data_IF_289831556385
#
_entry.id   IF_289831556385
#
_cell.length_a   1.000
_cell.length_b   1.000
_cell.length_c   1.000
_cell.angle_alpha   90.00
_cell.angle_beta   90.00
_cell.angle_gamma   90.00
#
_symmetry.space_group_name_H-M   'P 1'
#
loop_
_entity.id
_entity.type
_entity.pdbx_description
1 polymer ?
#
# COMPACT_ATOMS: atom_id res chain seq x y z
N UNK A 1 -1.41 25.44 -0.60
CA UNK A 1 -2.40 25.43 -1.79
C UNK A 1 -1.54 24.09 -2.07
N UNK A 2 -1.53 22.88 -1.63
CA UNK A 2 -1.20 21.95 -2.02
C UNK A 2 -1.66 20.57 -2.87
N UNK A 3 -1.10 20.63 -3.87
CA UNK A 3 -1.46 19.55 -4.73
C UNK A 3 -0.85 17.90 -4.10
N UNK A 4 -2.50 17.09 -4.13
CA UNK A 4 -2.08 15.85 -2.89
C UNK A 4 -0.99 15.19 -4.41
N UNK A 5 -0.73 14.05 -3.37
CA UNK A 5 0.31 13.38 -3.62
C UNK A 5 -0.26 12.12 -5.04
N UNK A 6 0.77 11.94 -5.79
CA UNK A 6 1.29 11.42 -7.11
C UNK A 6 -0.22 10.48 -7.43
N UNK A 7 -0.83 11.27 -8.45
CA UNK A 7 -2.64 11.09 -9.29
C UNK A 7 -1.93 11.17 -10.68
N UNK A 8 -0.99 10.98 -11.21
CA UNK A 8 -0.65 10.38 -12.52
C UNK A 8 -0.70 8.77 -12.53
N UNK A 9 -0.60 8.34 -12.02
CA UNK A 9 -0.59 6.90 -12.52
C UNK A 9 -1.97 6.63 -12.10
N UNK A 10 -3.02 7.16 -11.43
CA UNK A 10 -4.61 6.48 -10.90
C UNK A 10 -5.16 7.51 -12.37
N UNK A 11 -4.87 8.36 -13.19
CA UNK A 11 -5.50 8.95 -13.86
C UNK A 11 -5.05 8.15 -15.14
N UNK A 12 -3.63 7.34 -15.42
CA UNK A 12 -3.78 6.33 -16.46
C UNK A 12 -4.78 5.70 -16.49
N UNK A 13 -4.90 4.76 -15.43
CA UNK A 13 -6.05 3.53 -14.90
C UNK A 13 -7.35 3.56 -15.33
N UNK A 14 -7.97 5.05 -15.36
CA UNK A 14 -9.49 5.54 -15.61
C UNK A 14 -8.86 5.46 -17.55
N UNK A 15 -7.88 5.53 -18.02
CA UNK A 15 -7.83 5.89 -19.48
C UNK A 15 -7.79 4.57 -19.90
N UNK A 16 -7.61 3.72 -19.68
CA UNK A 16 -6.94 2.15 -19.82
C UNK A 16 -8.05 1.33 -20.10
N UNK A 17 -9.07 1.64 -19.52
CA UNK A 17 -10.00 0.51 -19.53
C UNK A 17 -11.65 0.74 -20.33
N UNK A 18 -11.24 0.38 -21.34
CA UNK A 18 -13.03 0.79 -22.41
C UNK A 18 -14.11 0.02 -21.81
N UNK A 19 -14.19 0.08 -20.69
CA UNK A 19 -15.79 -0.04 -20.53
C UNK A 19 -16.63 0.62 -20.29
N UNK A 20 -17.16 0.53 -21.44
CA UNK A 20 -18.81 1.47 -21.37
C UNK A 20 -19.55 1.04 -20.05
N UNK A 21 -20.11 1.71 -19.29
CA UNK A 21 -20.43 1.95 -18.23
C UNK A 21 -19.77 1.94 -17.18
N UNK A 22 -18.42 2.51 -16.65
CA UNK A 22 -17.89 2.19 -15.13
C UNK A 22 -17.99 4.16 -15.44
N UNK A 23 -18.86 4.32 -13.91
CA UNK A 23 -18.63 5.58 -13.08
C UNK A 23 -17.73 5.76 -12.30
N UNK A 24 -16.79 7.09 -12.34
CA UNK A 24 -15.53 6.91 -11.48
C UNK A 24 -15.64 8.32 -11.02
N UNK A 25 -15.75 8.44 -9.49
CA UNK A 25 -16.03 9.11 -8.36
C UNK A 25 -14.79 9.75 -7.64
N UNK A 26 -14.30 10.77 -7.87
CA UNK A 26 -12.94 11.19 -6.72
C UNK A 26 -13.37 11.23 -5.49
N UNK A 27 -12.53 10.68 -4.86
CA UNK A 27 -13.23 10.54 -3.25
C UNK A 27 -12.05 11.00 -2.01
N UNK A 28 -12.79 11.74 -1.33
CA UNK A 28 -11.41 12.45 -0.06
C UNK A 28 -12.16 11.10 1.19
N UNK A 29 -11.20 10.57 1.31
CA UNK A 29 -10.97 9.62 2.52
C UNK A 29 -11.01 10.24 4.01
N UNK A 30 -10.52 11.47 4.17
CA UNK A 30 -10.26 12.03 4.91
C UNK A 30 -9.03 11.38 6.23
N UNK A 31 -8.40 10.50 5.23
CA UNK A 31 -7.40 9.45 6.04
C UNK A 31 -6.18 10.65 6.28
N UNK A 32 -5.49 10.93 7.53
CA UNK A 32 -4.37 11.04 7.77
C UNK A 32 -3.06 10.35 8.27
N UNK A 33 -2.26 10.80 8.72
CA UNK A 33 -0.69 10.36 9.10
C UNK A 33 -0.62 9.06 10.49
N UNK A 34 -1.84 9.77 11.17
CA UNK A 34 -2.59 8.80 12.29
C UNK A 34 -2.34 7.62 11.52
N UNK A 35 -2.98 7.38 10.68
CA UNK A 35 -3.52 5.95 10.60
C UNK A 35 -1.91 4.71 10.25
N UNK A 36 -0.64 5.28 10.01
CA UNK A 36 0.52 4.60 9.43
C UNK A 36 1.03 4.62 11.07
N UNK A 37 0.88 4.96 11.80
CA UNK A 37 1.39 5.12 13.37
C UNK A 37 0.38 4.16 13.41
N UNK A 38 -0.90 4.40 13.64
CA UNK A 38 -2.02 2.79 14.16
C UNK A 38 -1.47 1.74 13.57
N UNK A 39 -0.96 1.87 11.93
CA UNK A 39 -0.83 0.33 11.53
C UNK A 39 0.57 -0.21 12.31
N UNK A 40 1.64 0.35 12.17
CA UNK A 40 2.75 0.33 13.15
C UNK A 40 2.30 -0.20 14.67
N UNK A 41 1.47 0.46 15.62
CA UNK A 41 0.95 -0.09 16.27
C UNK A 41 0.38 -1.41 16.52
N UNK A 42 -0.28 -1.40 15.43
CA UNK A 42 -1.19 -2.54 15.73
C UNK A 42 -0.20 -3.98 14.76
N UNK A 43 0.66 -3.90 13.99
CA UNK A 43 1.60 -4.89 13.17
C UNK A 43 2.46 -5.42 15.02
N UNK A 44 3.42 -3.88 15.35
CA UNK A 44 4.38 -4.20 16.52
C UNK A 44 3.20 -5.59 17.45
N UNK A 45 2.49 -5.05 17.88
CA UNK A 45 1.14 -5.77 18.74
C UNK A 45 0.43 -7.31 18.46
N UNK A 46 0.47 -7.58 17.24
CA UNK A 46 -0.05 -8.37 16.56
C UNK A 46 0.90 -9.59 16.43
N UNK A 47 2.02 -8.73 15.39
CA UNK A 47 2.77 -9.67 14.72
C UNK A 47 4.32 -9.42 15.56
N UNK A 48 4.98 -8.88 15.61
CA UNK A 48 6.15 -8.18 16.51
C UNK A 48 6.05 -9.24 17.94
N UNK A 49 5.25 -8.85 18.63
CA UNK A 49 5.60 -9.44 20.22
C UNK A 49 5.33 -10.71 20.13
N UNK A 50 4.56 -11.45 18.52
CA UNK A 50 4.70 -13.44 18.82
C UNK A 50 6.23 -13.52 18.66
N UNK A 51 7.17 -12.91 17.89
CA UNK A 51 8.51 -12.97 17.66
C UNK A 51 9.60 -12.04 18.26
N UNK A 52 9.19 -11.76 19.71
CA UNK A 52 9.92 -11.23 20.12
C UNK A 52 11.17 -11.32 20.80
N UNK A 53 11.17 -12.88 21.16
CA UNK A 53 12.09 -13.82 21.92
C UNK A 53 13.04 -14.43 21.02
N UNK A 54 12.53 -13.60 20.02
CA UNK A 54 14.06 -14.27 18.16
C UNK A 54 14.91 -12.94 18.29
N UNK A 55 14.70 -11.91 18.85
CA UNK A 55 15.61 -10.68 19.02
C UNK A 55 16.77 -11.52 20.14
N UNK A 56 16.39 -12.08 21.45
CA UNK A 56 17.72 -12.22 22.21
C UNK A 56 18.28 -13.56 21.73
N UNK A 57 17.75 -14.25 21.07
CA UNK A 57 18.51 -15.66 20.59
C UNK A 57 19.25 -15.85 19.19
N UNK A 58 18.33 -15.35 18.23
CA UNK A 58 18.59 -14.83 16.41
C UNK A 58 19.46 -13.77 16.16
N UNK A 59 19.05 -12.49 17.07
CA UNK A 59 19.32 -11.16 16.15
C UNK A 59 20.14 -11.33 15.29
N UNK A 60 21.15 -11.98 15.15
CA UNK A 60 22.24 -12.28 13.83
C UNK A 60 21.30 -12.26 12.26
N UNK A 61 20.08 -12.83 12.47
CA UNK A 61 19.23 -13.75 11.72
C UNK A 61 17.95 -13.24 11.06
N UNK A 62 18.20 -11.82 11.69
CA UNK A 62 16.89 -10.85 11.28
C UNK A 62 16.85 -9.70 10.74
N UNK A 63 16.25 -9.43 9.83
CA UNK A 63 16.65 -8.51 8.95
C UNK A 63 16.15 -7.30 10.08
N UNK A 64 16.97 -5.88 9.31
CA UNK A 64 16.42 -4.71 10.47
C UNK A 64 15.33 -4.22 10.66
N UNK A 65 14.61 -4.37 9.30
CA UNK A 65 13.09 -4.50 9.65
C UNK A 65 12.54 -4.68 10.69
N UNK A 66 12.46 -6.18 10.84
CA UNK A 66 12.15 -7.33 12.14
C UNK A 66 12.95 -6.54 13.41
N UNK A 67 13.66 -6.10 13.63
CA UNK A 67 14.55 -5.70 15.09
C UNK A 67 13.93 -4.71 15.12
N UNK A 68 13.53 -3.44 14.76
CA UNK A 68 12.94 -2.76 14.43
C UNK A 68 11.00 -2.59 14.88
N UNK A 69 10.88 -3.83 14.66
CA UNK A 69 9.48 -3.93 15.01
C UNK A 69 9.35 -4.85 16.57
N UNK A 70 10.03 -5.55 16.71
CA UNK A 70 10.50 -6.49 17.72
C UNK A 70 11.03 -5.38 19.00
N UNK A 71 11.88 -4.31 18.83
CA UNK A 71 12.27 -2.82 19.49
C UNK A 71 10.93 -2.15 19.64
N UNK A 72 10.07 -1.90 18.96
CA UNK A 72 9.10 -0.72 18.93
C UNK A 72 7.93 -1.74 19.62
N UNK A 73 7.47 -3.16 19.57
CA UNK A 73 6.78 -3.86 20.62
C UNK A 73 6.95 -3.74 22.00
N UNK A 74 8.30 -4.27 21.92
CA UNK A 74 8.95 -3.69 23.33
C UNK A 74 8.44 -2.61 24.16
N UNK A 75 8.74 -1.78 23.69
CA UNK A 75 7.89 -0.08 24.46
C UNK A 75 6.60 0.24 24.10
N UNK A 76 6.17 -0.87 23.28
CA UNK A 76 5.06 -0.24 22.53
C UNK A 76 3.31 -0.86 24.55
N UNK A 77 2.35 -0.19 24.59
CA UNK A 77 1.48 -0.35 25.25
C UNK A 77 0.10 -1.03 25.01
N UNK A 78 -0.55 -1.33 25.65
CA UNK A 78 -1.52 -1.74 25.70
C UNK A 78 -3.00 -0.80 25.34
N UNK A 79 -2.57 0.82 25.84
CA UNK A 79 -3.03 1.16 25.36
C UNK A 79 -3.23 2.09 23.53
N UNK A 80 -1.59 2.08 23.54
CA UNK A 80 -1.51 1.98 21.90
C UNK A 80 -1.81 0.85 21.31
N UNK A 81 -1.97 0.27 21.72
CA UNK A 81 -2.89 -1.11 20.19
C UNK A 81 -4.52 -0.67 20.63
N UNK A 82 -5.07 -0.16 21.67
CA UNK A 82 -6.48 -0.07 21.79
C UNK A 82 -6.77 1.44 20.87
N UNK A 83 -5.50 2.23 21.21
CA UNK A 83 -5.83 3.24 19.64
C UNK A 83 -5.77 2.60 18.60
N UNK A 84 -5.09 2.26 18.17
CA UNK A 84 -4.95 1.57 16.24
C UNK A 84 -6.06 1.10 16.47
N UNK A 85 -6.63 0.07 17.44
CA UNK A 85 -7.91 -0.85 17.14
C UNK A 85 -9.36 0.72 16.95
N UNK A 86 -9.27 1.62 17.30
CA UNK A 86 -10.03 2.44 17.84
C UNK A 86 -10.11 3.39 15.56
N UNK A 87 -8.74 3.52 15.61
CA UNK A 87 -8.40 4.34 14.40
C UNK A 87 -9.21 3.38 13.04
N UNK A 88 -8.55 1.99 13.23
CA UNK A 88 -8.85 1.20 12.67
C UNK A 88 -10.78 0.89 12.20
N UNK A 89 -11.39 1.32 13.44
CA UNK A 89 -12.67 1.90 12.99
C UNK A 89 -12.95 3.13 12.91
N UNK A 90 -12.63 3.55 13.04
CA UNK A 90 -12.74 5.43 12.37
C UNK A 90 -12.21 5.35 11.02
N UNK A 91 -11.58 4.27 10.56
CA UNK A 91 -11.13 4.55 8.97
C UNK A 91 -12.37 3.81 8.45
N UNK A 92 -12.55 2.46 8.82
CA UNK A 92 -13.99 1.93 7.98
C UNK A 92 -15.18 2.37 8.16
N UNK A 93 -15.32 3.93 9.57
CA UNK A 93 -16.64 4.29 9.46
C UNK A 93 -16.68 4.99 8.02
N UNK A 94 -15.77 5.57 7.57
CA UNK A 94 -15.92 6.41 6.66
C UNK A 94 -15.79 5.46 5.31
N UNK A 95 -14.74 4.23 4.90
CA UNK A 95 -14.44 3.36 3.96
C UNK A 95 -15.88 2.65 3.59
N UNK A 96 -16.66 2.15 4.73
CA UNK A 96 -17.57 1.16 4.97
C UNK A 96 -18.72 1.54 3.88
N UNK A 97 -19.16 3.03 3.97
CA UNK A 97 -20.86 3.61 3.47
C UNK A 97 -20.17 4.13 2.20
N UNK A 98 -18.71 4.45 2.22
CA UNK A 98 -18.28 4.41 0.32
C UNK A 98 -18.55 3.43 -0.29
N UNK A 99 -18.46 2.13 0.39
CA UNK A 99 -18.29 0.64 -0.55
C UNK A 99 -19.37 -0.04 -0.56
N UNK A 100 -20.65 0.85 -0.02
CA UNK A 100 -22.04 0.71 -0.43
C UNK A 100 -22.49 0.80 -1.40
N UNK A 101 -21.56 2.16 -1.72
CA UNK A 101 -22.28 3.01 -3.26
C UNK A 101 -21.05 2.49 -4.10
N UNK A 102 -20.01 2.07 -3.72
CA UNK A 102 -18.77 2.19 -5.23
C UNK A 102 -18.76 0.63 -4.87
N UNK A 103 -18.77 -0.43 -6.45
CA UNK A 103 -17.92 -2.05 -6.22
C UNK A 103 -16.19 -1.63 -5.68
N UNK A 104 -15.68 -0.95 -6.15
CA UNK A 104 -14.59 -0.95 -6.70
C UNK A 104 -13.96 0.37 -5.81
N UNK A 105 -12.70 0.47 -4.74
CA UNK A 105 -12.37 1.42 -4.35
C UNK A 105 -10.49 1.34 -5.32
N UNK A 106 -9.51 2.33 -5.97
CA UNK A 106 -8.58 2.45 -6.76
C UNK A 106 -7.68 3.78 -5.95
N UNK A 107 -6.89 3.10 -6.11
CA UNK A 107 -5.29 3.92 -5.44
C UNK A 107 -3.70 3.12 -6.24
N UNK A 108 -2.59 4.20 -5.68
CA UNK A 108 -1.77 3.80 -6.04
C UNK A 108 -1.49 2.82 -5.44
N UNK A 109 -0.47 1.56 -5.28
CA UNK A 109 -0.31 0.35 -4.49
C UNK A 109 1.42 1.59 -3.79
N UNK A 110 2.04 2.00 -4.88
CA UNK A 110 3.25 3.01 -4.48
C UNK A 110 3.10 4.51 -4.10
N UNK A 111 3.52 5.10 -3.33
CA UNK A 111 3.69 6.74 -3.51
C UNK A 111 4.56 7.19 -4.13
N UNK A 112 5.87 6.70 -5.00
CA UNK A 112 6.89 6.57 -5.68
C UNK A 112 7.45 5.16 -6.32
N UNK A 113 7.44 5.39 -7.74
CA UNK A 113 8.53 4.44 -8.23
C UNK A 113 9.93 4.54 -8.21
N UNK A 114 10.72 5.40 -7.51
CA UNK A 114 11.79 5.46 -6.93
C UNK A 114 12.37 4.86 -5.90
N UNK A 115 12.43 3.48 -5.12
CA UNK A 115 12.97 2.70 -4.81
C UNK A 115 14.10 2.25 -5.22
N UNK A 116 15.38 2.63 -4.46
CA UNK A 116 16.52 2.13 -4.79
C UNK A 116 16.48 0.55 -4.69
N UNK A 117 17.46 -0.33 -4.91
CA UNK A 117 17.74 -1.48 -4.58
C UNK A 117 18.53 -1.88 -3.78
N UNK A 118 18.93 -0.82 -3.23
CA UNK A 118 20.15 -1.43 -1.51
C UNK A 118 19.05 0.05 -0.76
N UNK A 119 17.61 -0.11 -0.82
CA UNK A 119 16.72 0.54 0.26
C UNK A 119 16.71 -0.50 1.17
N UNK A 120 17.02 -0.04 2.14
CA UNK A 120 17.21 -0.92 3.83
C UNK A 120 16.29 0.07 4.86
N UNK A 121 14.87 -0.75 4.89
CA UNK A 121 14.51 0.02 6.17
C UNK A 121 14.59 -0.49 7.58
N UNK A 122 14.66 0.67 8.72
CA UNK A 122 14.46 2.14 8.71
C UNK A 122 15.27 2.90 7.98
N UNK A 123 15.18 4.11 8.44
CA UNK A 123 15.93 5.42 8.27
C UNK A 123 16.27 5.42 6.55
N UNK A 124 16.22 4.49 5.40
CA UNK A 124 16.38 5.22 4.23
C UNK A 124 15.63 6.50 3.26
N UNK A 125 16.36 7.30 2.82
CA UNK A 125 15.78 7.75 2.35
C UNK A 125 15.27 7.56 0.83
N UNK A 126 13.67 8.43 0.80
CA UNK A 126 12.51 8.12 -0.46
C UNK A 126 12.46 9.09 -1.12
N UNK A 127 12.34 9.42 -2.44
CA UNK A 127 12.16 10.59 -3.20
C UNK A 127 10.13 10.55 -3.33
N UNK A 128 9.77 11.07 -2.99
CA UNK A 128 7.94 11.67 -3.21
C UNK A 128 7.59 12.97 -3.86
N UNK A 129 7.49 12.92 -5.08
CA UNK A 129 6.93 14.14 -5.48
C UNK A 129 8.37 15.32 -5.62
N UNK A 130 9.68 14.75 -5.90
CA UNK A 130 10.67 15.71 -5.66
C UNK A 130 11.00 16.25 -4.16
N UNK A 131 10.07 15.63 -3.30
CA UNK A 131 10.81 15.63 -1.86
C UNK A 131 11.53 14.42 -1.19
N UNK A 132 13.00 14.84 -0.45
CA UNK A 132 13.32 13.47 0.40
C UNK A 132 12.42 13.23 1.53
N UNK A 133 11.95 12.30 1.81
CA UNK A 133 11.08 12.05 3.28
C UNK A 133 12.37 10.65 3.40
N UNK A 134 12.21 10.80 4.91
CA UNK A 134 12.77 9.55 5.66
C UNK A 134 11.78 8.47 5.82
N UNK A 135 11.91 7.66 5.30
CA UNK A 135 11.38 6.40 5.71
C UNK A 135 11.30 5.71 7.08
N UNK A 136 10.97 6.49 7.85
CA UNK A 136 10.76 6.21 9.52
C UNK A 136 9.50 5.14 9.48
N UNK A 137 8.41 5.42 8.68
CA UNK A 137 7.33 4.46 9.30
C UNK A 137 6.86 4.60 7.56
N UNK A 138 7.29 3.84 6.74
CA UNK A 138 7.01 3.61 5.39
C UNK A 138 6.07 4.06 4.59
N UNK A 139 5.47 5.58 4.93
CA UNK A 139 4.67 6.54 4.00
C UNK A 139 4.91 6.19 2.24
N UNK A 140 5.67 5.40 1.69
CA UNK A 140 5.92 5.15 0.58
C UNK A 140 5.15 4.12 0.10
N UNK A 141 5.04 3.23 1.03
CA UNK A 141 3.97 1.98 0.69
C UNK A 141 2.57 2.13 0.87
N UNK A 142 1.86 1.87 0.05
CA UNK A 142 0.19 2.52 0.48
C UNK A 142 -0.61 1.59 0.36
N UNK A 143 -0.04 0.36 1.20
CA UNK A 143 -0.79 -0.97 1.25
C UNK A 143 -1.38 -0.70 2.74
N UNK A 144 -0.73 -0.19 3.56
CA UNK A 144 -0.73 -0.12 4.90
C UNK A 144 -2.03 -0.40 5.11
N UNK A 145 -3.48 0.82 4.94
CA UNK A 145 -4.60 1.26 5.17
C UNK A 145 -5.43 -0.31 5.12
N UNK A 146 -5.18 -1.03 4.02
CA UNK A 146 -5.86 -2.48 3.86
C UNK A 146 -5.25 -3.44 4.47
N UNK A 147 -4.16 -3.21 5.01
CA UNK A 147 -3.34 -4.26 6.11
C UNK A 147 -4.29 -3.80 7.42
N UNK A 148 -4.75 -2.59 7.70
CA UNK A 148 -5.75 -2.16 8.87
C UNK A 148 -6.97 -2.97 8.62
N UNK A 149 -7.76 -2.73 7.57
CA UNK A 149 -8.61 -2.87 6.54
C UNK A 149 -8.76 -4.35 6.56
N UNK A 150 -8.23 -5.15 6.99
CA UNK A 150 -7.66 -6.62 6.14
C UNK A 150 -9.11 -7.50 5.63
N UNK A 151 -10.14 -6.84 6.66
CA UNK A 151 -11.51 -7.59 5.82
C UNK A 151 -12.28 -7.43 4.15
N UNK A 152 -11.22 -6.45 3.78
CA UNK A 152 -11.40 -5.59 2.60
C UNK A 152 -10.33 -6.38 1.33
N UNK A 153 -10.67 -6.88 0.43
CA UNK A 153 -9.56 -7.43 -0.20
C UNK A 153 -9.28 -6.71 -1.20
N UNK A 154 -8.04 -6.61 -1.12
CA UNK A 154 -7.07 -5.53 -2.05
C UNK A 154 -6.32 -6.55 -3.36
N UNK A 155 -6.32 -6.15 -4.38
CA UNK A 155 -5.11 -6.64 -5.76
C UNK A 155 -4.69 -5.92 -6.30
N UNK A 156 -3.39 -5.79 -6.17
CA UNK A 156 -2.56 -5.21 -6.69
C UNK A 156 -2.25 -5.65 -8.34
N UNK A 157 -2.92 -4.30 -9.36
CA UNK A 157 -2.70 -4.53 -10.74
C UNK A 157 -1.49 -3.85 -11.74
N UNK A 158 -0.81 -4.11 -12.56
CA UNK A 158 -0.05 -3.00 -12.57
C UNK A 158 -0.83 -1.94 -13.86
N UNK A 159 0.21 -1.06 -13.44
CA UNK A 159 -0.61 0.11 -14.44
C UNK A 159 0.40 1.01 -15.31
N UNK A 160 1.28 0.45 -15.71
CA UNK A 160 2.25 1.34 -16.73
C UNK A 160 3.51 0.36 -16.16
N UNK A 161 4.43 1.68 -17.09
CA UNK A 161 5.99 1.77 -16.77
C UNK A 161 6.15 3.25 -16.36
N UNK A 162 6.73 3.55 -15.37
CA UNK A 162 6.81 5.19 -14.84
C UNK A 162 8.22 5.58 -15.62
N UNK A 163 8.13 6.80 -16.07
CA UNK A 163 9.27 7.74 -16.78
C UNK A 163 10.97 7.20 -16.80
N UNK A 164 11.32 6.32 -15.62
CA UNK A 164 12.58 5.64 -15.10
C UNK A 164 12.69 4.04 -15.81
N UNK A 165 11.50 3.85 -16.48
CA UNK A 165 11.52 2.16 -16.90
C UNK A 165 11.16 1.52 -15.46
N UNK A 166 10.75 1.72 -14.76
CA UNK A 166 9.75 0.73 -13.44
C UNK A 166 8.61 0.75 -13.47
N UNK A 167 8.48 -0.63 -13.05
CA UNK A 167 6.59 -0.87 -13.47
C UNK A 167 6.38 -0.15 -12.02
N UNK A 168 4.90 0.27 -12.54
CA UNK A 168 3.50 1.00 -11.67
C UNK A 168 2.78 -0.13 -11.32
N UNK A 169 1.73 0.44 -10.22
CA UNK A 169 0.95 -0.47 -9.87
C UNK A 169 -0.22 0.08 -9.13
N UNK A 170 -0.97 -0.55 -9.43
CA UNK A 170 -2.50 0.32 -8.77
C UNK A 170 -3.03 -1.02 -7.42
N UNK A 171 -3.80 -0.62 -6.71
CA UNK A 171 -5.21 -1.28 -5.91
C UNK A 171 -6.15 -1.55 -6.07
N UNK A 172 -7.00 -2.21 -6.67
CA UNK A 172 -8.14 -2.81 -6.82
C UNK A 172 -9.00 -3.35 -5.26
N UNK A 173 -9.84 -2.46 -4.39
CA UNK A 173 -10.19 -3.19 -3.03
C UNK A 173 -11.84 -2.54 -3.38
N UNK A 174 -12.26 -4.13 -3.10
CA UNK A 174 -13.48 -4.27 -2.79
C UNK A 174 -13.83 -4.02 -1.14
N UNK A 175 -15.51 -4.19 -1.11
CA UNK A 175 -15.87 -3.95 0.28
C UNK A 175 -15.49 -5.37 1.11
N UNK A 176 -15.94 -5.58 2.33
CA UNK A 176 -15.38 -6.53 3.39
C UNK A 176 -16.02 -7.73 2.97
N UNK A 177 -15.22 -8.45 2.48
CA UNK A 177 -15.53 -10.12 1.83
C UNK A 177 -15.97 -10.31 0.88
N UNK A 178 -15.56 -9.44 -0.04
CA UNK A 178 -15.53 -9.08 -1.47
C UNK A 178 -14.67 -10.06 -2.52
N UNK A 179 -13.78 -11.16 -1.85
CA UNK A 179 -12.60 -11.58 -2.66
C UNK A 179 -13.18 -11.85 -4.25
N UNK A 180 -14.29 -12.21 -4.44
CA UNK A 180 -14.56 -12.56 -5.86
C UNK A 180 -14.58 -11.21 -6.75
N UNK A 181 -15.39 -10.40 -6.03
CA UNK A 181 -15.73 -9.17 -6.80
C UNK A 181 -14.06 -7.85 -7.42
N UNK A 182 -13.23 -8.74 -6.24
CA UNK A 182 -11.69 -7.77 -6.76
C UNK A 182 -10.87 -8.83 -7.55
N UNK A 183 -11.02 -10.09 -7.76
CA UNK A 183 -10.68 -11.12 -8.81
C UNK A 183 -11.36 -10.80 -9.83
N UNK A 184 -12.79 -10.28 -10.03
CA UNK A 184 -13.38 -10.41 -11.43
C UNK A 184 -12.96 -9.00 -12.04
N UNK A 185 -13.04 -7.85 -10.98
CA UNK A 185 -12.32 -6.68 -11.30
C UNK A 185 -10.83 -6.55 -12.17
N UNK A 186 -9.59 -7.54 -10.83
CA UNK A 186 -8.78 -7.69 -12.10
C UNK A 186 -8.39 -8.39 -13.20
N UNK A 187 -9.36 -9.51 -13.47
CA UNK A 187 -9.66 -10.26 -14.81
C UNK A 187 -10.06 -9.31 -16.14
N UNK A 188 -10.72 -8.49 -15.52
CA UNK A 188 -11.47 -7.08 -16.99
C UNK A 188 -10.77 -6.04 -16.67
N UNK A 189 -9.88 -5.86 -15.86
CA UNK A 189 -8.74 -4.76 -15.95
C UNK A 189 -7.39 -5.60 -16.78
N UNK A 190 -7.16 -6.40 -16.81
CA UNK A 190 -5.89 -7.59 -17.72
C UNK A 190 -6.37 -7.62 -18.79
N UNK A 191 -7.92 -8.29 -19.32
CA UNK A 191 -8.17 -8.28 -20.45
C UNK A 191 -8.00 -7.03 -21.08
N UNK A 192 -8.83 -5.80 -20.71
CA UNK A 192 -8.64 -4.30 -20.79
C UNK A 192 -7.23 -3.86 -21.50
N UNK A 193 -6.03 -4.12 -20.55
CA UNK A 193 -4.97 -3.19 -20.66
C UNK A 193 -4.13 -4.05 -21.85
N UNK A 194 -4.38 -5.00 -22.06
CA UNK A 194 -3.65 -6.23 -23.02
C UNK A 194 -2.37 -6.39 -22.44
N UNK A 195 -1.39 -6.53 -23.36
CA UNK A 195 -0.21 -6.52 -23.09
C UNK A 195 0.07 -4.80 -22.83
N UNK A 196 0.82 -4.91 -21.25
CA UNK A 196 1.39 -3.66 -21.48
C UNK A 196 2.50 -3.08 -21.90
N UNK A 197 2.95 -2.26 -22.47
CA UNK A 197 4.12 -1.99 -23.52
C UNK A 197 5.40 -1.48 -22.55
N UNK A 198 6.10 -2.10 -22.46
CA UNK A 198 7.42 -2.62 -21.74
C UNK A 198 7.60 -3.33 -20.88
N UNK A 199 6.23 -3.79 -20.09
CA UNK A 199 6.38 -5.05 -19.17
C UNK A 199 6.62 -6.36 -20.19
N UNK A 200 7.88 -6.63 -20.01
CA UNK A 200 8.39 -8.01 -20.43
C UNK A 200 8.90 -8.57 -19.49
N UNK A 201 8.98 -9.65 -19.20
CA UNK A 201 9.14 -10.92 -18.14
C UNK A 201 10.98 -11.65 -18.57
N UNK A 202 11.19 -11.08 -19.78
CA UNK A 202 12.64 -11.52 -20.70
C UNK A 202 13.61 -10.34 -20.98
N UNK A 203 13.20 -9.41 -19.98
CA UNK A 203 14.11 -8.21 -19.78
C UNK A 203 15.43 -8.62 -18.84
N UNK A 204 16.01 -9.49 -19.64
CA UNK A 204 17.35 -9.90 -18.94
C UNK A 204 18.06 -8.33 -19.09
N UNK A 205 18.38 -8.09 -18.14
CA UNK A 205 19.69 -6.90 -17.68
C UNK A 205 20.36 -6.86 -18.78
N UNK A 206 20.86 -6.05 -19.88
CA UNK A 206 21.76 -5.82 -20.26
C UNK A 206 23.55 -6.49 -19.53
N UNK A 207 24.02 -7.54 -19.97
CA UNK A 207 25.19 -8.20 -18.95
C UNK A 207 26.38 -6.24 -19.42
N UNK A 208 26.33 -6.17 -17.68
CA UNK A 208 27.34 -4.82 -17.69
C UNK A 208 28.67 -5.70 -18.37
#
# INVERSE_FOLDING_TARGET
MNKPFSIESVGSFVLLVPLVNIIVEYVDLGWNHEIIHAAHSYWSHNWAATIQGLLDTHRRDLADYTVFFIERARQSTRADYLRSLQIKVEMYRVFGPLMDRFDLFVCPTLATNHIPAEFTWPDSEVLINGKIVISDEEYWSLTYPFNMLSRCPALAVPSGVGGNGVPTGIQLVARTYADRKVMEAGKAFEAASGAIPGWSLDRRLPAG
#
